data_IF_994878550233
#
_entry.id   IF_994878550233
#
_cell.length_a   1.000
_cell.length_b   1.000
_cell.length_c   1.000
_cell.angle_alpha   90.00
_cell.angle_beta   90.00
_cell.angle_gamma   90.00
#
_symmetry.space_group_name_H-M   'P 1'
#
loop_
_entity.id
_entity.type
_entity.pdbx_description
1 polymer ?
#
# COMPACT_ATOMS: atom_id res chain seq x y z
N UNK A 1 4.73 4.65 9.57
CA UNK A 1 5.30 5.60 10.51
C UNK A 1 5.93 4.37 11.54
N UNK A 2 6.70 5.01 12.59
CA UNK A 2 7.39 3.99 13.91
C UNK A 2 7.86 5.17 14.67
N UNK A 3 7.62 4.66 15.90
CA UNK A 3 8.39 5.31 16.88
C UNK A 3 10.03 5.63 16.67
N UNK A 4 10.65 6.31 17.50
CA UNK A 4 12.06 6.79 17.82
C UNK A 4 12.83 5.76 18.58
N UNK A 5 13.40 5.05 17.91
CA UNK A 5 14.45 3.66 18.89
C UNK A 5 15.67 4.42 18.67
N UNK A 6 16.33 4.52 19.75
CA UNK A 6 17.89 4.89 19.71
C UNK A 6 18.81 4.10 19.77
N UNK A 7 19.69 3.61 19.10
CA UNK A 7 20.64 2.86 19.21
C UNK A 7 21.99 2.99 19.58
N UNK A 8 22.33 1.73 20.33
CA UNK A 8 23.81 1.80 20.91
C UNK A 8 24.79 2.26 19.89
N UNK A 9 25.66 3.60 20.44
CA UNK A 9 26.68 3.59 19.33
C UNK A 9 25.86 5.33 18.16
N UNK A 10 24.99 5.51 18.91
CA UNK A 10 24.23 6.76 17.84
C UNK A 10 24.22 7.83 18.34
N UNK A 11 24.71 9.06 17.55
CA UNK A 11 24.79 9.98 18.69
C UNK A 11 23.04 10.56 19.50
N UNK A 12 22.17 10.22 18.84
CA UNK A 12 21.01 9.86 19.05
C UNK A 12 21.04 9.24 20.80
N UNK A 13 21.46 7.73 20.94
CA UNK A 13 21.70 7.39 22.58
C UNK A 13 21.50 8.69 23.46
N UNK A 14 22.37 9.22 23.06
CA UNK A 14 22.91 10.35 24.61
C UNK A 14 22.26 11.84 23.73
N UNK A 15 21.06 11.36 23.76
CA UNK A 15 19.84 12.53 23.65
C UNK A 15 18.76 12.49 24.40
N UNK A 16 18.30 13.12 24.99
CA UNK A 16 17.14 13.33 25.72
C UNK A 16 15.64 13.11 24.85
N UNK A 17 14.97 11.43 24.90
CA UNK A 17 13.91 11.47 24.82
C UNK A 17 12.85 12.60 24.84
N UNK A 18 11.62 11.69 24.28
CA UNK A 18 10.31 12.11 24.96
C UNK A 18 9.76 11.17 25.15
N UNK A 19 8.67 10.94 26.33
CA UNK A 19 8.37 10.08 27.46
C UNK A 19 7.59 8.98 26.13
N UNK A 20 7.46 7.53 26.40
CA UNK A 20 7.14 6.96 25.62
C UNK A 20 5.30 7.29 25.11
N UNK A 21 4.71 7.70 26.14
CA UNK A 21 3.25 8.13 26.25
C UNK A 21 3.01 8.80 25.23
N UNK A 22 4.19 9.85 25.09
CA UNK A 22 3.76 11.31 24.10
C UNK A 22 4.00 10.80 22.62
N UNK A 23 4.85 9.77 22.51
CA UNK A 23 5.50 9.16 21.35
C UNK A 23 4.60 8.41 20.94
N UNK A 24 3.86 7.71 21.71
CA UNK A 24 2.57 6.60 21.41
C UNK A 24 1.12 7.57 20.78
N UNK A 25 1.08 8.52 21.65
CA UNK A 25 -0.11 9.34 21.33
C UNK A 25 0.26 9.80 19.45
N UNK A 26 1.19 10.63 19.32
CA UNK A 26 1.60 11.18 18.40
C UNK A 26 2.00 10.16 17.35
N UNK A 27 2.50 9.31 17.35
CA UNK A 27 2.51 7.88 16.30
C UNK A 27 1.00 7.68 16.00
N UNK A 28 0.01 7.62 17.19
CA UNK A 28 -0.88 6.71 16.58
C UNK A 28 -1.90 7.69 16.02
N UNK A 29 -1.64 9.08 16.44
CA UNK A 29 -2.12 10.30 15.18
C UNK A 29 -1.98 10.30 13.77
N UNK A 30 -0.43 10.15 13.54
CA UNK A 30 -0.02 10.60 12.91
C UNK A 30 -0.63 8.75 11.76
N UNK A 31 -0.48 8.17 12.44
CA UNK A 31 -0.97 6.79 11.36
C UNK A 31 -2.53 6.66 11.25
N UNK A 32 -3.82 7.04 11.98
CA UNK A 32 -4.99 7.42 11.65
C UNK A 32 -4.96 8.13 10.57
N UNK A 33 -4.10 9.93 10.55
CA UNK A 33 -3.97 10.45 9.20
C UNK A 33 -3.59 9.76 7.86
N UNK A 34 -2.47 9.02 7.91
CA UNK A 34 -1.90 8.31 6.91
C UNK A 34 -3.00 7.30 6.43
N UNK A 35 -3.80 6.96 7.64
CA UNK A 35 -4.75 5.62 6.84
C UNK A 35 -5.91 6.76 6.13
N UNK A 36 -6.34 7.66 6.72
CA UNK A 36 -6.98 8.29 5.83
C UNK A 36 -6.73 9.20 4.24
N UNK A 37 -5.49 9.52 4.43
CA UNK A 37 -5.08 9.92 3.40
C UNK A 37 -4.96 9.02 2.31
N UNK A 38 -4.47 7.74 2.50
CA UNK A 38 -3.94 6.51 1.97
C UNK A 38 -5.71 5.96 1.24
N UNK A 39 -6.31 6.03 1.78
CA UNK A 39 -7.92 5.85 1.54
C UNK A 39 -8.37 6.88 0.46
N UNK A 40 -8.46 7.67 0.77
CA UNK A 40 -8.41 9.23 -0.35
C UNK A 40 -7.32 8.73 -1.56
N UNK A 41 -6.58 8.72 -1.47
CA UNK A 41 -5.62 8.27 -2.87
C UNK A 41 -6.34 7.07 -3.58
N UNK A 42 -6.61 5.86 -2.85
CA UNK A 42 -6.92 4.71 -3.57
C UNK A 42 -8.45 5.09 -3.87
N UNK A 43 -9.23 5.41 -3.28
CA UNK A 43 -10.79 6.14 -3.76
C UNK A 43 -10.48 6.90 -5.51
N UNK A 44 -9.92 7.21 -5.46
CA UNK A 44 -9.37 8.29 -6.34
C UNK A 44 -9.22 7.72 -7.79
N UNK A 45 -8.58 6.38 -7.43
CA UNK A 45 -8.19 5.51 -8.35
C UNK A 45 -9.89 4.80 -8.77
N UNK A 46 -10.37 4.71 -8.35
CA UNK A 46 -11.30 4.26 -8.43
C UNK A 46 -12.35 4.63 -10.31
N UNK A 47 -12.54 3.73 -11.02
CA UNK A 47 -12.89 4.24 -12.51
C UNK A 47 -11.68 4.21 -13.35
N UNK A 48 -10.85 4.79 -12.54
CA UNK A 48 -9.79 4.82 -13.76
C UNK A 48 -9.08 3.45 -14.40
N UNK A 49 -8.22 3.84 -15.92
CA UNK A 49 -7.40 2.77 -15.93
C UNK A 49 -5.77 2.74 -15.61
N UNK A 50 -5.57 1.78 -15.37
CA UNK A 50 -3.97 1.80 -15.42
C UNK A 50 -3.24 0.80 -15.68
N UNK A 51 -2.08 0.91 -15.62
CA UNK A 51 -0.85 -0.48 -16.44
C UNK A 51 -0.74 -1.15 -15.63
N UNK A 52 -1.02 -2.42 -15.39
CA UNK A 52 -0.25 -3.18 -14.14
C UNK A 52 0.68 -4.01 -14.50
N UNK A 53 1.84 -4.43 -14.28
CA UNK A 53 2.72 -5.05 -14.31
C UNK A 53 2.21 -6.56 -13.38
N UNK A 54 1.75 -7.65 -13.65
CA UNK A 54 1.54 -8.72 -12.86
C UNK A 54 2.96 -9.49 -12.54
N UNK A 55 3.09 -9.75 -11.09
CA UNK A 55 4.32 -10.36 -10.29
C UNK A 55 4.07 -11.85 -9.87
N UNK A 56 2.46 -12.06 -9.51
CA UNK A 56 2.37 -13.37 -8.72
C UNK A 56 0.87 -13.77 -8.68
N UNK A 57 1.01 -15.10 -8.65
CA UNK A 57 -0.60 -15.36 -7.91
C UNK A 57 -0.83 -14.50 -7.29
N UNK A 58 -2.37 -14.51 -7.01
CA UNK A 58 -3.02 -14.09 -5.43
C UNK A 58 -3.41 -15.17 -4.62
N UNK A 59 -3.75 -14.88 -3.49
CA UNK A 59 -4.52 -15.88 -2.63
C UNK A 59 -5.89 -16.87 -2.92
N UNK A 60 -6.47 -16.12 -3.30
CA UNK A 60 -7.97 -16.58 -4.34
C UNK A 60 -7.32 -17.36 -5.62
N UNK A 61 -8.18 -18.38 -5.80
CA UNK A 61 -8.45 -19.12 -7.03
C UNK A 61 -8.60 -18.04 -8.40
N UNK A 62 -8.05 -18.07 -9.27
CA UNK A 62 -7.49 -17.09 -10.26
C UNK A 62 -7.36 -15.91 -10.08
N UNK A 63 -6.86 -15.12 -8.91
CA UNK A 63 -6.39 -14.24 -8.49
C UNK A 63 -4.95 -13.96 -9.33
N UNK A 64 -4.63 -12.98 -9.76
CA UNK A 64 -3.05 -12.73 -10.14
C UNK A 64 -2.86 -11.29 -9.80
N UNK A 65 -2.02 -10.87 -9.36
CA UNK A 65 -1.33 -9.60 -8.03
C UNK A 65 0.31 -8.98 -9.26
N UNK A 66 -0.37 -7.36 -9.38
CA UNK A 66 0.54 -6.53 -9.95
C UNK A 66 0.62 -5.68 -8.81
N UNK A 67 1.58 -4.47 -9.94
CA UNK A 67 1.63 -2.87 -9.07
C UNK A 67 1.31 -2.38 -10.32
N UNK A 68 0.59 -1.30 -10.29
CA UNK A 68 0.36 0.04 -11.04
C UNK A 68 1.92 0.30 -11.34
N UNK A 69 1.07 1.45 -12.24
CA UNK A 69 2.46 2.64 -12.71
C UNK A 69 2.76 3.72 -11.62
N UNK A 70 1.37 3.44 -10.54
CA UNK A 70 1.50 4.60 -9.24
C UNK A 70 2.31 3.21 -8.10
N UNK A 71 2.97 2.48 -8.42
CA UNK A 71 3.35 1.46 -7.53
C UNK A 71 2.38 0.73 -6.14
N UNK A 72 0.52 1.22 -6.45
CA UNK A 72 -0.04 0.89 -6.25
C UNK A 72 0.00 -0.81 -6.36
N UNK A 73 -0.30 -1.80 -5.57
CA UNK A 73 -0.56 -3.05 -5.44
C UNK A 73 -2.29 -3.22 -6.02
N UNK A 74 -2.00 -3.84 -6.78
CA UNK A 74 -3.52 -4.15 -8.09
C UNK A 74 -3.64 -5.62 -8.15
N UNK A 75 -5.20 -6.09 -7.35
CA UNK A 75 -5.30 -7.63 -8.21
C UNK A 75 -6.19 -7.75 -8.71
N UNK A 76 -6.67 -8.68 -9.53
CA UNK A 76 -7.49 -8.81 -10.56
C UNK A 76 -7.59 -10.46 -10.48
N UNK A 77 -8.99 -10.94 -10.68
CA UNK A 77 -8.99 -12.31 -10.33
C UNK A 77 -9.60 -12.96 -11.89
N UNK A 78 -8.82 -13.33 -12.76
CA UNK A 78 -8.43 -13.06 -14.63
C UNK A 78 -7.92 -14.39 -14.69
N UNK A 79 -7.88 -15.58 -15.63
CA UNK A 79 -7.09 -16.60 -16.01
C UNK A 79 -5.97 -15.63 -17.24
N UNK A 80 -6.41 -14.41 -18.02
CA UNK A 80 -5.69 -14.08 -18.89
C UNK A 80 -3.78 -13.09 -18.62
N UNK A 81 -4.20 -12.63 -17.78
CA UNK A 81 -2.58 -11.96 -17.52
C UNK A 81 -1.61 -12.91 -16.67
N UNK A 82 -0.64 -13.31 -17.13
CA UNK A 82 0.44 -13.59 -17.16
C UNK A 82 2.02 -13.29 -16.18
N UNK A 83 2.69 -13.79 -15.18
CA UNK A 83 3.25 -13.38 -14.41
C UNK A 83 4.64 -12.29 -15.81
N UNK A 84 5.26 -11.33 -15.58
CA UNK A 84 5.98 -10.35 -16.31
C UNK A 84 5.41 -9.65 -17.28
N UNK A 85 4.02 -9.83 -17.37
CA UNK A 85 3.45 -9.05 -18.45
C UNK A 85 2.70 -7.64 -17.65
N UNK A 86 2.98 -7.02 -18.44
CA UNK A 86 1.82 -5.67 -18.47
C UNK A 86 0.79 -5.31 -18.96
N UNK A 87 -0.46 -5.40 -18.65
CA UNK A 87 -1.97 -5.24 -18.95
C UNK A 87 -2.70 -3.79 -18.56
N UNK A 88 -3.52 -3.73 -19.55
CA UNK A 88 -4.42 -2.54 -18.97
C UNK A 88 -5.54 -3.31 -17.85
N UNK A 89 -5.90 -2.92 -16.89
CA UNK A 89 -6.89 -2.67 -15.84
C UNK A 89 -7.65 -1.36 -15.84
N UNK A 90 -8.92 -1.63 -15.53
CA UNK A 90 -10.03 -1.09 -14.72
C UNK A 90 -10.17 -0.98 -13.87
N UNK A 91 -9.70 0.06 -12.47
CA UNK A 91 -10.05 0.04 -11.39
C UNK A 91 -11.60 0.06 -10.39
N UNK A 92 -11.78 -0.96 -9.84
CA UNK A 92 -13.40 -1.26 -9.53
C UNK A 92 -13.51 -1.00 -8.09
N UNK A 93 -12.20 -1.25 -7.32
CA UNK A 93 -12.20 -0.49 -5.91
C UNK A 93 -10.91 -0.71 -4.94
N UNK A 94 -11.22 -0.38 -3.66
CA UNK A 94 -9.98 -0.45 -3.16
C UNK A 94 -9.77 -1.86 -1.49
N UNK A 95 -8.69 -2.16 -0.82
CA UNK A 95 -9.46 -3.31 0.19
C UNK A 95 -8.26 -2.26 0.60
N UNK A 96 -8.12 -2.86 2.30
CA UNK A 96 -7.03 -1.95 3.19
C UNK A 96 -5.50 -1.54 2.63
N UNK A 97 -5.14 -2.04 1.67
CA UNK A 97 -3.54 -1.57 1.01
C UNK A 97 -3.34 -2.09 -0.29
N UNK A 98 -4.96 -2.52 -0.95
CA UNK A 98 -4.44 -2.96 -3.03
C UNK A 98 -5.45 -2.18 -3.19
N UNK A 99 -5.35 -2.10 -4.78
CA UNK A 99 -6.03 -1.71 -5.53
C UNK A 99 -7.25 -3.07 -6.07
N UNK A 100 -8.56 -3.15 -6.20
CA UNK A 100 -9.07 -4.69 -6.76
C UNK A 100 -9.63 -3.53 -8.31
N UNK A 101 -8.99 -4.80 -9.43
CA UNK A 101 -9.91 -4.10 -10.14
C UNK A 101 -9.96 -5.59 -11.48
N UNK A 102 -10.42 -4.89 -12.79
CA UNK A 102 -10.43 -5.92 -13.94
C UNK A 102 -9.62 -5.48 -15.35
N UNK A 103 -9.20 -6.55 -15.95
CA UNK A 103 -8.63 -6.54 -17.24
C UNK A 103 -9.72 -5.39 -18.17
N UNK A 104 -9.34 -4.62 -19.22
CA UNK A 104 -9.95 -4.23 -19.59
C UNK A 104 -9.89 -5.02 -21.43
#
# INVERSE_FOLDING_TARGET
SFKYSARPGTPAAERAGVPDEVASERLQRLQALLTEQQYAAQDAMIGREVSVLFEKTGRETGQMVGKSEYLHAVHVTDPRPQIGQIARVRITGRTSNSLAGVLV
#
